data_IF_792471762294
#
_entry.id   IF_792471762294
#
_cell.length_a   1.000
_cell.length_b   1.000
_cell.length_c   1.000
_cell.angle_alpha   90.00
_cell.angle_beta   90.00
_cell.angle_gamma   90.00
#
_symmetry.space_group_name_H-M   'P 1'
#
loop_
_entity.id
_entity.type
_entity.pdbx_description
1 polymer ?
#
# COMPACT_ATOMS: atom_id res chain seq x y z
N UNK A 1 -1.11 0.24 2.51
CA UNK A 1 -2.26 0.40 2.79
C UNK A 1 -2.96 -0.87 3.22
N UNK A 2 -4.19 -1.40 3.74
CA UNK A 2 -4.20 -2.29 4.00
C UNK A 2 -5.21 -3.48 3.32
N UNK A 3 -5.48 -4.62 2.17
CA UNK A 3 -6.13 -5.10 1.90
C UNK A 3 -6.60 -6.32 2.43
N UNK A 4 -7.92 -6.78 2.69
CA UNK A 4 -8.40 -7.93 3.16
C UNK A 4 -9.04 -9.01 1.63
N UNK A 5 -7.60 -10.14 1.79
CA UNK A 5 -8.03 -11.30 0.80
C UNK A 5 -8.71 -12.21 1.72
N UNK A 6 -9.45 -13.10 0.70
CA UNK A 6 -10.35 -14.33 1.10
C UNK A 6 -9.58 -15.57 0.80
N UNK A 7 -9.01 -16.20 0.97
CA UNK A 7 -8.49 -17.66 0.90
C UNK A 7 -9.58 -18.87 1.16
N UNK A 8 -10.48 -19.62 -0.43
CA UNK A 8 -11.24 -20.40 -0.51
C UNK A 8 -10.71 -22.09 -0.63
N UNK A 9 -10.80 -22.86 -0.24
CA UNK A 9 -10.62 -24.48 -0.56
C UNK A 9 -11.79 -24.68 -1.08
N UNK A 10 -11.86 -24.59 -2.49
CA UNK A 10 -12.65 -24.91 -3.42
C UNK A 10 -12.63 -26.82 -3.80
N UNK A 11 -11.78 -27.75 -3.39
CA UNK A 11 -11.33 -28.86 -3.58
C UNK A 11 -12.07 -29.36 -2.37
N UNK A 12 -12.01 -30.98 -2.34
CA UNK A 12 -12.31 -32.21 -1.93
C UNK A 12 -11.51 -32.61 -0.44
N UNK A 13 -10.71 -31.75 -0.59
CA UNK A 13 -9.41 -32.41 0.22
C UNK A 13 -8.95 -31.25 1.32
N UNK A 14 -8.68 -31.68 2.08
CA UNK A 14 -7.83 -30.84 3.41
C UNK A 14 -6.22 -30.22 2.58
N UNK A 15 -6.06 -28.90 2.55
CA UNK A 15 -4.94 -28.44 1.74
C UNK A 15 -4.02 -28.21 3.25
N UNK A 16 -2.77 -28.26 3.48
CA UNK A 16 -1.85 -28.13 4.49
C UNK A 16 -0.75 -27.50 3.30
N UNK A 17 -0.21 -26.09 4.83
CA UNK A 17 0.95 -25.63 4.49
C UNK A 17 0.63 -24.13 3.20
N UNK A 18 -0.15 -23.57 3.33
CA UNK A 18 -0.63 -22.90 2.16
C UNK A 18 0.16 -21.60 2.50
N UNK A 19 1.35 -21.32 1.66
CA UNK A 19 2.02 -20.20 1.79
C UNK A 19 1.44 -19.12 0.78
N UNK A 20 1.94 -17.77 1.10
CA UNK A 20 2.25 -16.44 0.27
C UNK A 20 3.53 -15.98 -0.26
N UNK A 21 3.52 -15.48 -1.95
CA UNK A 21 4.73 -15.19 -2.43
C UNK A 21 4.19 -13.84 -2.82
N UNK A 22 4.53 -12.43 -2.67
CA UNK A 22 4.50 -11.19 -3.65
C UNK A 22 5.47 -11.08 -4.53
N UNK A 23 5.30 -10.90 -5.93
CA UNK A 23 6.03 -10.28 -6.95
C UNK A 23 5.60 -8.65 -7.06
N UNK A 24 6.25 -7.91 -6.59
CA UNK A 24 6.44 -6.09 -6.88
C UNK A 24 7.69 -5.74 -6.85
N UNK A 25 7.22 -4.50 -7.57
CA UNK A 25 7.87 -3.54 -7.69
C UNK A 25 9.17 -3.17 -7.22
N UNK A 26 10.70 -2.59 -7.44
CA UNK A 26 11.50 -2.76 -6.73
C UNK A 26 11.33 -1.89 -5.34
N UNK A 27 12.25 -2.28 -3.87
CA UNK A 27 12.05 -1.42 -3.29
C UNK A 27 10.59 -1.32 -2.34
N UNK A 28 9.27 -1.63 -2.87
CA UNK A 28 8.10 -1.75 -2.40
C UNK A 28 8.01 -2.92 -1.27
N UNK A 29 7.05 -2.67 -0.48
CA UNK A 29 7.17 -3.93 0.97
C UNK A 29 6.16 -4.51 0.62
N UNK A 30 5.78 -5.74 0.86
CA UNK A 30 4.53 -6.42 0.87
C UNK A 30 4.64 -7.01 2.46
N UNK A 31 3.46 -7.51 2.76
CA UNK A 31 3.60 -8.34 4.35
C UNK A 31 2.39 -8.82 4.14
N UNK A 32 1.95 -10.11 4.66
CA UNK A 32 1.18 -10.98 4.78
C UNK A 32 0.48 -11.45 6.34
N UNK A 33 -0.68 -11.53 6.34
CA UNK A 33 -1.07 -11.67 8.11
C UNK A 33 -2.30 -12.25 7.99
N UNK A 34 -2.47 -13.59 8.40
CA UNK A 34 -1.18 -14.31 8.64
C UNK A 34 -0.21 -14.72 7.69
N UNK A 35 1.03 -15.00 8.34
CA UNK A 35 2.18 -14.80 6.96
C UNK A 35 1.70 -16.53 6.44
N UNK A 36 1.19 -17.56 6.74
CA UNK A 36 1.19 -18.51 6.33
C UNK A 36 -0.54 -19.04 7.06
N UNK A 37 -0.95 -20.10 5.93
CA UNK A 37 -2.25 -20.95 6.64
C UNK A 37 -1.46 -22.54 7.01
N UNK A 38 -1.83 -23.00 7.71
CA UNK A 38 -1.28 -24.49 7.81
C UNK A 38 -1.94 -25.48 7.80
N UNK A 39 -3.79 -25.16 7.76
CA UNK A 39 -4.87 -26.08 7.61
C UNK A 39 -5.76 -25.27 7.28
N UNK A 40 -6.37 -25.80 5.64
CA UNK A 40 -7.51 -25.09 5.34
C UNK A 40 -8.25 -26.21 5.00
N UNK A 41 -9.60 -27.01 5.63
CA UNK A 41 -10.57 -27.70 5.37
C UNK A 41 -11.50 -27.01 3.77
N UNK A 42 -12.07 -28.45 3.40
CA UNK A 42 -13.03 -28.69 2.42
C UNK A 42 -14.29 -27.37 2.62
N UNK A 43 -14.18 -26.52 1.60
CA UNK A 43 -15.38 -25.39 1.29
C UNK A 43 -15.10 -24.44 2.20
N UNK A 44 -14.14 -23.97 3.40
CA UNK A 44 -13.93 -23.49 4.45
C UNK A 44 -13.17 -22.30 3.88
N UNK A 45 -12.92 -21.22 4.59
CA UNK A 45 -12.29 -19.48 4.09
C UNK A 45 -12.00 -19.33 5.31
N UNK A 46 -11.21 -18.65 4.90
CA UNK A 46 -10.10 -18.04 5.72
C UNK A 46 -9.40 -16.90 5.10
N UNK A 47 -9.58 -15.11 6.00
CA UNK A 47 -8.89 -13.80 5.74
C UNK A 47 -7.73 -13.79 6.22
N UNK A 48 -7.00 -13.03 4.98
CA UNK A 48 -5.38 -13.05 5.02
C UNK A 48 -5.04 -11.19 4.79
N UNK A 49 -4.89 -10.53 5.95
CA UNK A 49 -4.51 -9.57 5.80
C UNK A 49 -3.05 -8.74 4.74
N UNK A 50 -3.52 -8.30 3.83
CA UNK A 50 -2.50 -8.06 2.66
C UNK A 50 -1.82 -6.48 3.10
N UNK A 51 -0.48 -5.97 3.54
CA UNK A 51 -0.17 -4.47 3.64
C UNK A 51 0.99 -4.25 2.71
N UNK A 52 0.83 -3.17 1.86
CA UNK A 52 1.79 -2.88 0.47
C UNK A 52 1.67 -1.64 0.86
N UNK A 53 3.16 -1.52 1.42
CA UNK A 53 3.71 -0.24 0.95
C UNK A 53 4.17 0.17 -0.41
N UNK A 54 3.69 1.76 -0.85
CA UNK A 54 5.14 1.56 -1.97
C UNK A 54 6.34 2.80 -1.32
N UNK A 55 7.53 2.52 -2.40
CA UNK A 55 8.37 2.82 -2.04
C UNK A 55 8.34 4.68 -1.85
N UNK A 56 9.02 5.24 -1.01
CA UNK A 56 8.95 6.59 -0.75
C UNK A 56 9.39 7.28 -2.39
N UNK A 57 10.39 6.89 -3.54
CA UNK A 57 10.27 7.13 -4.04
C UNK A 57 9.52 6.72 -5.47
N UNK A 58 8.35 6.40 -5.16
CA UNK A 58 7.48 6.07 -5.94
C UNK A 58 6.92 6.85 -7.17
N UNK A 59 7.47 6.56 -8.23
CA UNK A 59 6.64 7.34 -8.92
C UNK A 59 5.02 7.88 -9.05
N UNK A 60 4.45 8.55 -9.33
CA UNK A 60 3.01 8.69 -9.31
C UNK A 60 2.49 7.84 -10.69
N UNK A 61 1.38 6.70 -10.49
CA UNK A 61 1.22 5.65 -11.58
C UNK A 61 0.24 4.69 -10.96
N UNK A 62 -0.01 3.63 -11.69
CA UNK A 62 -0.35 2.19 -11.88
C UNK A 62 0.45 1.29 -11.59
N UNK A 63 0.97 0.24 -10.66
CA UNK A 63 1.44 -0.59 -10.74
C UNK A 63 1.26 -1.84 -10.36
N UNK A 64 1.11 -2.77 -10.92
CA UNK A 64 0.86 -3.99 -10.96
C UNK A 64 1.63 -4.58 -9.68
N UNK A 65 0.93 -5.47 -8.83
CA UNK A 65 1.21 -6.22 -7.69
C UNK A 65 0.84 -7.56 -7.36
N UNK A 66 1.61 -8.42 -8.10
CA UNK A 66 1.28 -9.93 -7.91
C UNK A 66 1.12 -10.96 -6.76
N UNK A 67 0.46 -11.22 -6.44
CA UNK A 67 0.36 -12.44 -5.18
C UNK A 67 0.07 -13.75 -5.57
N UNK A 68 0.86 -14.36 -5.19
CA UNK A 68 1.30 -16.20 -5.44
C UNK A 68 0.61 -16.96 -4.28
N UNK A 69 -0.31 -17.34 -4.00
CA UNK A 69 -0.79 -18.38 -3.26
C UNK A 69 -0.45 -19.75 -3.35
N UNK A 70 -0.06 -20.37 -3.14
CA UNK A 70 0.83 -21.89 -3.13
C UNK A 70 0.33 -22.75 -1.29
N UNK A 71 -0.10 -23.51 -1.98
CA UNK A 71 -0.31 -24.91 -1.06
C UNK A 71 0.06 -26.02 -1.97
N UNK A 72 0.01 -27.10 -0.73
CA UNK A 72 0.89 -28.62 -1.01
C UNK A 72 -0.25 -28.93 -2.57
N UNK A 73 -1.12 -29.07 -2.59
CA UNK A 73 -2.48 -29.48 -3.32
C UNK A 73 -2.82 -28.71 -4.62
N UNK A 74 -2.10 -27.07 -4.48
CA UNK A 74 -2.95 -26.26 -5.63
C UNK A 74 -2.39 -25.08 -5.71
N UNK A 75 -2.35 -23.86 -6.61
CA UNK A 75 -1.90 -22.67 -6.43
C UNK A 75 -2.99 -21.61 -7.25
N UNK A 76 -2.63 -20.93 -6.96
CA UNK A 76 -3.90 -19.56 -7.95
C UNK A 76 -2.78 -18.39 -7.12
N UNK A 77 -3.25 -17.38 -8.25
CA UNK A 77 -2.53 -16.34 -8.62
C UNK A 77 -3.63 -15.34 -8.96
N UNK A 78 -3.31 -13.80 -8.22
CA UNK A 78 -3.87 -13.08 -8.16
C UNK A 78 -2.98 -11.47 -8.35
N UNK A 79 -3.44 -11.25 -9.73
CA UNK A 79 -2.92 -9.88 -10.65
C UNK A 79 -3.47 -8.26 -9.73
N UNK A 80 -3.16 -7.37 -8.83
CA UNK A 80 -3.84 -6.60 -8.17
C UNK A 80 -3.14 -4.95 -8.85
N UNK A 81 -3.89 -3.77 -8.92
CA UNK A 81 -3.22 -2.54 -9.56
C UNK A 81 -3.42 -1.71 -8.48
N UNK A 82 -2.22 -1.12 -8.29
CA UNK A 82 -2.09 -0.23 -7.40
C UNK A 82 -1.68 1.25 -7.48
N UNK A 83 -2.65 2.10 -7.40
CA UNK A 83 -2.29 3.61 -8.07
C UNK A 83 -1.25 4.08 -6.66
N UNK A 84 -0.35 4.29 -7.09
CA UNK A 84 0.35 5.72 -6.60
C UNK A 84 -0.31 7.26 -6.63
N UNK A 85 -0.42 8.09 -5.62
CA UNK A 85 -0.70 9.31 -5.56
C UNK A 85 0.41 10.12 -5.54
N UNK A 86 0.18 11.06 -6.01
CA UNK A 86 0.91 12.18 -5.49
C UNK A 86 0.96 12.71 -3.21
N UNK A 87 1.72 13.25 -3.08
CA UNK A 87 2.00 13.33 -1.78
C UNK A 87 1.46 14.66 -1.95
N UNK A 88 0.14 15.09 -1.42
CA UNK A 88 -0.47 16.66 -1.13
C UNK A 88 0.75 17.03 -0.31
N UNK A 89 1.56 16.27 0.97
CA UNK A 89 2.15 17.32 1.42
C UNK A 89 3.08 18.42 0.98
N UNK A 90 3.55 18.66 0.31
CA UNK A 90 4.00 19.59 -0.61
C UNK A 90 3.24 20.79 -0.81
N UNK A 91 2.14 20.61 -0.71
CA UNK A 91 1.19 21.52 -1.32
C UNK A 91 1.06 22.36 0.15
N UNK A 92 1.09 22.11 1.47
CA UNK A 92 0.76 22.56 2.21
C UNK A 92 2.34 23.49 3.07
N UNK A 93 3.42 22.84 2.14
CA UNK A 93 4.70 23.24 2.97
C UNK A 93 4.86 24.74 1.61
N UNK A 94 4.43 24.63 0.60
CA UNK A 94 4.05 25.93 -0.24
C UNK A 94 3.44 27.08 0.15
N UNK A 95 2.20 26.51 0.80
CA UNK A 95 1.05 27.56 1.29
C UNK A 95 1.90 28.25 1.80
N UNK A 96 2.55 27.14 3.41
CA UNK A 96 3.12 28.08 4.68
C UNK A 96 4.28 28.85 3.84
N UNK A 97 5.02 28.85 3.30
CA UNK A 97 6.10 29.50 2.63
C UNK A 97 5.40 30.86 2.17
N UNK A 98 4.64 30.73 1.33
CA UNK A 98 3.57 31.86 0.79
C UNK A 98 3.31 32.78 1.95
N UNK A 99 2.25 32.73 2.55
CA UNK A 99 2.25 33.14 3.81
C UNK A 99 2.91 33.65 4.46
N UNK A 100 4.30 33.09 4.86
CA UNK A 100 5.51 33.77 5.87
C UNK A 100 5.85 35.16 5.03
N UNK A 101 6.24 34.62 3.31
CA UNK A 101 7.06 35.99 2.66
C UNK A 101 5.59 36.88 2.50
N UNK A 102 4.40 36.95 2.35
CA UNK A 102 3.28 38.02 2.42
C UNK A 102 3.34 38.78 4.21
N UNK A 103 3.16 37.89 5.08
CA UNK A 103 3.39 38.38 6.39
C UNK A 103 4.78 39.08 6.68
N UNK A 104 5.82 38.86 6.27
CA UNK A 104 6.55 39.56 5.86
C UNK A 104 6.92 40.58 5.15
N UNK A 105 6.85 41.07 3.70
CA UNK A 105 6.49 42.00 3.14
C UNK A 105 5.34 43.06 4.10
N UNK A 106 4.41 42.23 4.14
CA UNK A 106 3.48 43.59 5.09
C UNK A 106 4.47 44.23 6.39
N UNK A 107 4.73 43.24 7.05
CA UNK A 107 5.50 43.75 8.19
C UNK A 107 6.45 44.88 8.13
N UNK A 108 6.85 44.85 6.35
CA UNK A 108 7.93 45.82 5.91
C UNK A 108 7.44 46.86 5.73
N UNK A 109 6.12 46.91 4.93
CA UNK A 109 5.88 47.93 4.43
C UNK A 109 4.89 48.71 5.57
N UNK A 110 4.16 48.11 6.90
CA UNK A 110 4.17 48.38 7.97
C UNK A 110 5.09 49.51 8.74
N UNK A 111 6.44 48.70 8.85
CA UNK A 111 7.40 49.78 9.49
C UNK A 111 8.20 50.50 8.43
N UNK A 112 7.95 50.59 7.13
CA UNK A 112 8.41 51.54 6.51
C UNK A 112 8.09 52.82 6.03
N UNK A 113 6.88 52.33 5.97
CA UNK A 113 5.42 53.61 5.42
C UNK A 113 5.62 54.74 6.96
N UNK A 114 6.06 54.59 7.79
CA UNK A 114 5.85 55.25 8.77
C UNK A 114 7.41 56.41 9.30
N UNK A 115 7.97 57.02 7.99
CA UNK A 115 8.97 57.94 8.02
C UNK A 115 8.56 58.91 6.73
#
# INVERSE_FOLDING_TARGET
>A
GNISIYVKNTGSATIHDIGFLSVKPENWKVEFKPEKIEVLEPGSLKQVEVSIVPAQEALVGDYAVGLNISGEKSSDDLEMRITVKASAAWGWIGIGIIVLVIVGLFGLFVSLGRR
#
